data_IF_731220379415
#
_entry.id   IF_731220379415
#
_cell.length_a   1.000
_cell.length_b   1.000
_cell.length_c   1.000
_cell.angle_alpha   90.00
_cell.angle_beta   90.00
_cell.angle_gamma   90.00
#
_symmetry.space_group_name_H-M   'P 1'
#
loop_
_entity.id
_entity.type
_entity.pdbx_description
1 polymer ?
#
# COMPACT_ATOMS: atom_id res chain seq x y z
N UNK A 1 8.64 -2.03 -23.71
CA UNK A 1 8.78 -1.25 -22.33
C UNK A 1 10.33 -0.41 -22.53
N UNK A 2 9.63 1.13 -21.86
CA UNK A 2 11.03 1.87 -22.58
C UNK A 2 12.32 1.94 -21.14
N UNK A 3 13.60 2.60 -21.26
CA UNK A 3 13.50 2.92 -19.53
C UNK A 3 12.87 3.49 -18.89
N UNK A 4 12.28 3.71 -18.85
CA UNK A 4 11.74 4.88 -18.39
C UNK A 4 10.77 4.41 -17.70
N UNK A 5 9.81 3.32 -18.50
CA UNK A 5 8.81 2.77 -17.96
C UNK A 5 9.59 1.62 -16.76
N UNK A 6 10.70 1.81 -16.77
CA UNK A 6 10.75 0.35 -16.56
C UNK A 6 11.61 0.89 -14.90
N UNK A 7 12.41 1.96 -15.41
CA UNK A 7 12.41 3.06 -14.05
C UNK A 7 11.45 3.69 -12.60
N UNK A 8 10.10 4.24 -13.41
CA UNK A 8 9.47 4.23 -12.89
C UNK A 8 8.58 2.97 -11.78
N UNK A 9 8.60 2.10 -12.71
CA UNK A 9 8.04 0.84 -12.19
C UNK A 9 8.96 0.27 -10.71
N UNK A 10 10.45 0.33 -11.07
CA UNK A 10 10.96 0.11 -9.65
C UNK A 10 11.01 1.03 -8.54
N UNK A 11 10.66 2.35 -8.60
CA UNK A 11 10.20 3.17 -7.62
C UNK A 11 8.75 2.51 -6.80
N UNK A 12 7.58 2.29 -7.98
CA UNK A 12 6.73 1.82 -7.36
C UNK A 12 6.37 0.39 -6.89
N UNK A 13 7.60 -0.48 -7.20
CA UNK A 13 7.73 -1.52 -6.85
C UNK A 13 8.46 -1.75 -5.26
N UNK A 14 9.41 -0.79 -5.31
CA UNK A 14 10.10 -0.26 -3.85
C UNK A 14 8.97 0.16 -2.76
N UNK A 15 8.00 1.34 -3.36
CA UNK A 15 7.11 1.70 -2.39
C UNK A 15 6.00 0.49 -1.81
N UNK A 16 5.43 -0.48 -2.67
CA UNK A 16 4.67 -1.60 -2.34
C UNK A 16 5.42 -2.71 -1.57
N UNK A 17 6.56 -3.07 -2.06
CA UNK A 17 7.36 -4.16 -0.92
C UNK A 17 7.70 -2.99 0.65
N UNK A 18 7.82 -1.98 0.23
CA UNK A 18 7.79 -0.85 1.71
C UNK A 18 6.61 -1.08 3.03
N UNK A 19 5.67 -0.88 1.94
CA UNK A 19 4.42 -0.94 2.23
C UNK A 19 3.33 -2.26 2.90
N UNK A 20 3.94 -3.45 2.69
CA UNK A 20 3.99 -4.78 2.66
C UNK A 20 4.77 -4.92 4.54
N UNK A 21 5.92 -4.77 4.01
CA UNK A 21 6.48 -4.82 5.39
C UNK A 21 6.37 -4.36 6.57
N UNK A 22 5.81 -3.05 6.21
CA UNK A 22 5.42 -2.32 7.84
C UNK A 22 4.05 -2.83 7.87
N UNK A 23 3.53 -3.19 7.08
CA UNK A 23 1.85 -3.45 7.52
C UNK A 23 2.07 -4.79 8.42
N UNK A 24 3.15 -5.68 7.53
CA UNK A 24 3.50 -6.91 8.56
C UNK A 24 3.84 -6.81 9.59
N UNK A 25 4.50 -6.05 9.85
CA UNK A 25 5.27 -5.43 11.02
C UNK A 25 4.38 -5.44 12.12
N UNK A 26 3.26 -4.26 11.91
CA UNK A 26 1.74 -3.63 12.36
C UNK A 26 1.08 -4.94 12.95
N UNK A 27 1.19 -5.77 11.96
CA UNK A 27 0.10 -7.24 12.35
C UNK A 27 0.94 -7.87 12.98
N UNK A 28 2.16 -7.83 13.75
CA UNK A 28 2.93 -8.26 14.89
C UNK A 28 2.59 -6.93 16.16
N UNK A 29 2.19 -6.30 16.14
CA UNK A 29 1.76 -5.35 17.25
C UNK A 29 1.38 -5.90 18.64
N UNK A 30 2.07 -5.85 19.62
CA UNK A 30 1.18 -4.90 20.92
C UNK A 30 1.66 -3.63 21.03
N UNK A 31 0.27 -3.01 21.44
CA UNK A 31 0.00 -1.87 21.46
C UNK A 31 0.72 -1.15 22.87
N UNK A 32 0.46 -2.04 23.52
CA UNK A 32 1.48 -2.02 25.39
C UNK A 32 2.98 -1.96 25.01
N UNK A 33 3.54 -2.40 24.40
CA UNK A 33 4.98 -2.94 24.75
C UNK A 33 5.81 -1.84 23.38
N UNK A 34 4.65 -1.68 22.18
CA UNK A 34 5.74 -0.57 21.16
C UNK A 34 5.00 0.74 21.26
N UNK A 35 4.73 1.21 22.54
CA UNK A 35 4.17 2.41 22.31
C UNK A 35 5.27 3.42 21.99
N UNK A 36 5.43 4.04 21.19
CA UNK A 36 6.05 5.09 20.04
C UNK A 36 6.45 4.53 19.15
N UNK A 37 6.78 3.15 18.43
CA UNK A 37 7.65 2.67 17.79
C UNK A 37 6.97 2.73 16.62
N UNK A 38 5.45 2.06 16.99
CA UNK A 38 4.76 2.00 15.50
C UNK A 38 4.54 2.94 14.67
N UNK A 39 4.01 4.38 15.16
CA UNK A 39 3.85 5.27 14.85
C UNK A 39 4.47 5.64 12.98
N UNK A 40 5.92 5.30 13.27
CA UNK A 40 6.57 5.60 12.55
C UNK A 40 5.99 4.93 11.06
N UNK A 41 5.66 3.25 11.48
CA UNK A 41 5.51 2.10 10.40
C UNK A 41 4.00 2.67 9.62
N UNK A 42 2.74 2.82 10.31
CA UNK A 42 1.52 3.37 10.38
C UNK A 42 1.83 4.65 9.03
N UNK A 43 2.36 5.63 9.78
CA UNK A 43 2.49 7.01 8.78
C UNK A 43 3.08 6.72 7.35
N UNK A 44 4.09 5.43 7.20
CA UNK A 44 4.89 4.89 6.71
C UNK A 44 3.90 4.81 5.53
N UNK A 45 2.86 3.75 6.09
CA UNK A 45 1.68 2.79 5.62
C UNK A 45 0.80 3.98 4.70
N UNK A 46 0.42 4.86 5.79
CA UNK A 46 -0.45 5.86 5.20
C UNK A 46 0.03 6.65 4.09
N UNK A 47 1.19 7.32 4.14
CA UNK A 47 1.62 8.22 2.84
C UNK A 47 2.21 7.43 1.98
N UNK A 48 2.15 5.73 1.74
CA UNK A 48 2.60 4.99 1.05
C UNK A 48 1.11 5.06 -0.31
N UNK A 49 0.45 5.04 0.68
CA UNK A 49 -1.03 4.36 -0.32
C UNK A 49 -1.73 5.24 -1.39
N UNK A 50 -1.27 6.99 -1.18
CA UNK A 50 -1.23 7.98 -2.16
C UNK A 50 -0.73 8.42 -3.66
N UNK A 51 0.73 7.15 -3.24
CA UNK A 51 1.70 7.35 -4.18
C UNK A 51 1.43 5.93 -5.30
N UNK A 52 1.26 5.08 -5.04
CA UNK A 52 0.55 3.69 -5.60
C UNK A 52 -0.81 3.84 -6.21
N UNK A 53 -2.04 4.73 -5.63
CA UNK A 53 -3.18 4.63 -6.11
C UNK A 53 -3.30 6.41 -6.75
N UNK A 54 -2.94 6.73 -8.07
CA UNK A 54 -2.98 7.94 -8.56
C UNK A 54 -4.84 8.11 -8.17
N UNK A 55 -4.92 8.98 -7.21
CA UNK A 55 -6.91 8.99 -6.75
C UNK A 55 -6.86 10.69 -6.42
N UNK A 56 -7.59 11.27 -7.17
CA UNK A 56 -8.18 12.69 -6.64
C UNK A 56 -9.80 13.20 -6.49
N UNK A 57 -9.58 13.82 -5.46
CA UNK A 57 -11.14 14.08 -5.60
C UNK A 57 -11.86 15.23 -6.30
N UNK A 58 -12.74 15.26 -7.04
CA UNK A 58 -13.31 15.71 -8.11
C UNK A 58 -14.58 16.80 -7.34
N UNK A 59 -14.33 17.65 -7.02
CA UNK A 59 -14.90 18.60 -6.23
C UNK A 59 -16.20 19.05 -6.86
N UNK A 60 -16.19 18.58 -8.23
CA UNK A 60 -17.89 19.29 -8.94
C UNK A 60 -18.56 17.76 -9.03
N UNK A 61 -17.93 16.64 -8.32
CA UNK A 61 -18.80 15.75 -8.29
C UNK A 61 -18.95 15.33 -7.28
N UNK A 62 -18.31 16.02 -6.33
CA UNK A 62 -18.15 15.34 -4.75
C UNK A 62 -17.68 14.07 -4.17
N UNK A 63 -16.99 13.36 -5.45
CA UNK A 63 -16.42 12.42 -5.47
C UNK A 63 -14.42 11.78 -6.01
N UNK A 64 -14.07 11.10 -5.17
CA UNK A 64 -13.21 10.29 -6.09
C UNK A 64 -13.12 9.83 -7.07
N UNK A 65 -11.96 10.09 -7.62
CA UNK A 65 -12.10 9.45 -8.75
C UNK A 65 -10.05 8.91 -9.20
N UNK A 66 -9.73 8.37 -10.21
CA UNK A 66 -8.74 8.12 -10.55
C UNK A 66 -7.75 9.30 -11.36
N UNK A 67 -7.28 10.13 -11.34
CA UNK A 67 -6.22 10.83 -12.51
C UNK A 67 -5.50 10.21 -13.20
N UNK A 68 -5.87 9.83 -14.28
CA UNK A 68 -5.57 9.29 -15.57
C UNK A 68 -4.17 9.73 -16.16
N UNK A 69 -3.27 10.68 -15.76
CA UNK A 69 -1.95 11.72 -16.39
C UNK A 69 -1.26 11.48 -14.90
N UNK A 70 -1.41 10.82 -13.66
CA UNK A 70 -0.58 10.33 -13.12
C UNK A 70 -0.15 8.91 -12.42
N UNK A 71 1.28 9.05 -11.69
CA UNK A 71 1.50 7.48 -11.59
C UNK A 71 1.83 6.64 -12.73
N UNK A 72 1.49 5.87 -12.18
CA UNK A 72 1.51 4.65 -13.51
C UNK A 72 0.74 4.37 -14.14
N UNK A 73 -0.70 5.48 -14.12
CA UNK A 73 -1.40 5.14 -15.63
C UNK A 73 -0.78 6.20 -16.74
N UNK A 74 0.35 6.94 -16.12
CA UNK A 74 0.66 7.77 -17.24
C UNK A 74 1.11 6.71 -18.32
N UNK A 75 1.18 5.56 -18.52
CA UNK A 75 1.92 4.47 -19.05
C UNK A 75 0.32 3.37 -19.68
N UNK A 76 -0.82 3.90 -18.98
CA UNK A 76 -2.12 3.27 -19.36
C UNK A 76 -2.05 2.69 -21.35
N UNK A 77 -1.71 3.84 -21.94
CA UNK A 77 -1.45 3.49 -23.89
C UNK A 77 -0.82 2.22 -23.62
N UNK A 78 0.16 1.60 -22.97
CA UNK A 78 1.26 0.39 -22.78
C UNK A 78 0.89 -0.39 -21.81
N UNK A 79 -0.02 -0.47 -20.86
CA UNK A 79 -0.44 -1.37 -19.94
C UNK A 79 -1.99 -0.85 -19.93
N UNK A 80 -3.09 -0.95 -20.89
CA UNK A 80 -4.12 -0.91 -21.23
C UNK A 80 -5.33 -1.81 -19.69
N UNK A 81 -4.64 -2.46 -19.16
CA UNK A 81 -5.51 -2.96 -17.83
C UNK A 81 -5.17 -2.16 -16.54
N UNK A 82 -4.37 -1.40 -16.60
CA UNK A 82 -4.02 -0.12 -15.37
C UNK A 82 -5.24 0.06 -15.14
N UNK A 83 -5.82 0.84 -16.00
CA UNK A 83 -7.24 2.09 -16.20
C UNK A 83 -8.24 0.57 -14.93
N UNK A 84 -8.68 0.21 -15.44
CA UNK A 84 -9.58 -0.71 -14.94
C UNK A 84 -9.20 -1.47 -13.84
N UNK A 85 -8.15 -1.68 -13.66
CA UNK A 85 -7.94 -2.15 -12.55
C UNK A 85 -7.88 -1.12 -11.35
N UNK A 86 -6.84 0.03 -11.53
CA UNK A 86 -7.17 1.14 -10.61
C UNK A 86 -8.85 1.59 -10.24
N UNK A 87 -9.49 1.43 -11.48
CA UNK A 87 -10.73 1.74 -10.88
C UNK A 87 -11.10 0.81 -10.15
N UNK A 88 -11.05 0.07 -10.29
CA UNK A 88 -11.47 -1.25 -9.18
C UNK A 88 -11.32 -1.03 -7.76
N UNK A 89 -10.22 -0.73 -7.72
CA UNK A 89 -9.66 -0.47 -6.53
C UNK A 89 -9.88 0.46 -5.71
N UNK A 90 -10.43 1.66 -6.59
CA UNK A 90 -10.86 2.61 -6.00
C UNK A 90 -12.17 2.68 -5.22
N UNK A 91 -12.89 1.71 -5.96
CA UNK A 91 -14.68 1.35 -6.13
C UNK A 91 -14.82 0.86 -4.57
N UNK A 92 -13.72 -0.65 -4.70
CA UNK A 92 -13.82 -1.19 -3.63
C UNK A 92 -13.43 -0.85 -1.98
N UNK A 93 -12.46 0.02 -2.13
CA UNK A 93 -11.78 0.67 -1.18
C UNK A 93 -12.28 2.19 -1.20
N UNK A 94 -12.81 2.60 -1.39
CA UNK A 94 -13.39 4.09 -1.52
C UNK A 94 -13.60 5.37 -0.10
N UNK A 95 -13.98 4.05 0.68
CA UNK A 95 -14.17 4.64 2.08
C UNK A 95 -12.78 4.81 3.14
N UNK A 96 -12.32 3.98 3.04
CA UNK A 96 -10.77 3.70 3.48
C UNK A 96 -9.77 4.88 2.65
N UNK A 97 -9.85 4.98 1.22
CA UNK A 97 -8.94 5.87 0.43
C UNK A 97 -9.07 7.17 0.86
N UNK A 98 -10.79 7.47 1.15
CA UNK A 98 -11.37 8.74 2.15
C UNK A 98 -10.28 8.85 2.91
N UNK A 99 -10.41 8.00 3.65
CA UNK A 99 -9.94 8.27 5.64
C UNK A 99 -8.54 8.61 5.46
N UNK A 100 -7.46 7.70 4.81
CA UNK A 100 -6.30 7.95 4.56
C UNK A 100 -5.91 9.04 4.01
N UNK A 101 -6.30 9.31 2.64
CA UNK A 101 -6.42 10.78 2.27
C UNK A 101 -6.36 12.20 3.72
N UNK A 102 -7.65 12.10 4.05
CA UNK A 102 -8.02 12.95 5.30
C UNK A 102 -7.02 12.81 6.40
N UNK A 103 -6.41 11.72 6.90
CA UNK A 103 -5.28 11.56 8.14
C UNK A 103 -3.82 11.95 7.68
N UNK A 104 -3.79 11.69 5.58
CA UNK A 104 -2.22 11.74 5.21
C UNK A 104 -2.44 13.50 5.14
N UNK A 105 -3.03 14.09 4.43
CA UNK A 105 -3.56 15.73 4.53
C UNK A 105 -2.76 16.25 5.76
N UNK A 106 -3.81 16.02 6.96
CA UNK A 106 -3.36 16.72 8.42
C UNK A 106 -1.74 16.27 8.61
N UNK A 107 -1.49 14.98 8.56
CA UNK A 107 0.02 14.57 8.94
C UNK A 107 1.01 15.83 7.75
N UNK A 108 0.76 16.21 6.77
CA UNK A 108 1.24 16.80 6.30
C UNK A 108 1.76 18.70 5.85
N UNK A 109 -0.03 18.82 6.52
CA UNK A 109 -0.26 20.15 7.27
C UNK A 109 0.03 20.97 8.41
N UNK A 110 -0.19 19.69 9.25
CA UNK A 110 -0.09 19.85 10.94
C UNK A 110 0.77 18.38 11.41
N UNK A 111 1.91 18.24 11.93
CA UNK A 111 2.03 16.54 12.46
C UNK A 111 1.44 16.54 13.71
N UNK A 112 0.34 17.57 14.05
CA UNK A 112 -0.21 17.41 15.64
C UNK A 112 -1.79 17.41 15.46
N UNK A 113 -2.00 17.30 14.12
CA UNK A 113 -3.47 17.35 13.90
C UNK A 113 -4.08 16.46 13.64
N UNK A 114 -3.46 14.82 13.31
CA UNK A 114 -4.28 13.51 13.39
C UNK A 114 -3.44 12.89 14.51
N UNK A 115 -4.51 13.28 16.04
CA UNK A 115 -3.81 12.37 17.20
C UNK A 115 -3.92 11.26 16.93
N UNK A 116 -3.09 10.29 17.06
CA UNK A 116 -3.64 8.66 17.68
C UNK A 116 -4.23 8.90 18.90
N UNK A 117 -5.51 8.03 18.97
CA UNK A 117 -6.01 8.77 20.31
C UNK A 117 -6.21 7.13 20.84
N UNK A 118 -6.12 5.67 20.53
CA UNK A 118 -6.36 4.68 20.83
C UNK A 118 -5.64 3.48 19.76
N UNK A 119 -5.46 2.69 20.41
CA UNK A 119 -5.37 1.36 19.72
C UNK A 119 -5.92 0.11 20.17
N UNK A 120 -6.28 -0.80 19.41
CA UNK A 120 -6.63 -2.01 20.36
C UNK A 120 -5.74 -3.29 19.23
N UNK A 121 -5.08 -4.37 20.25
CA UNK A 121 -4.33 -5.10 19.55
C UNK A 121 -4.55 -6.39 20.52
N UNK A 122 -5.33 -7.65 19.79
CA UNK A 122 -5.62 -8.61 20.28
C UNK A 122 -4.82 -9.35 20.29
N UNK A 123 -4.02 -9.92 21.94
CA UNK A 123 -3.29 -10.87 21.91
C UNK A 123 -3.93 -12.67 21.36
N UNK A 124 -2.67 -12.56 20.49
CA UNK A 124 -2.62 -13.62 19.83
C UNK A 124 -3.69 -13.63 18.38
N UNK A 125 -4.64 -12.35 18.36
CA UNK A 125 -5.04 -12.64 16.83
C UNK A 125 -4.47 -10.98 16.01
N UNK A 126 -4.19 -11.36 14.42
CA UNK A 126 -3.67 -10.27 13.92
C UNK A 126 -4.66 -9.16 13.43
N UNK A 127 -5.07 -8.56 14.37
CA UNK A 127 -5.89 -6.99 14.58
C UNK A 127 -5.48 -6.61 15.37
N UNK A 128 -5.35 -5.01 14.54
CA UNK A 128 -5.14 -3.70 15.21
C UNK A 128 -6.18 -2.85 14.54
N UNK A 129 -6.65 -1.78 15.33
CA UNK A 129 -7.54 -0.92 14.98
C UNK A 129 -6.83 0.83 16.17
N UNK A 130 -6.81 1.21 14.72
CA UNK A 130 -5.97 3.10 15.48
C UNK A 130 -7.00 3.95 14.97
N UNK A 131 -7.47 4.42 16.11
CA UNK A 131 -8.03 5.90 15.98
C UNK A 131 -7.53 6.86 15.77
N UNK A 132 -8.01 7.90 14.78
CA UNK A 132 -7.39 8.73 14.80
C UNK A 132 -8.61 10.24 14.71
N UNK A 133 -8.07 11.04 15.73
CA UNK A 133 -8.81 12.27 15.38
C UNK A 133 -8.06 13.04 14.42
N UNK A 134 -9.29 13.80 13.75
CA UNK A 134 -8.94 15.05 12.68
C UNK A 134 -10.30 15.73 13.12
N UNK A 135 -9.78 16.82 13.05
CA UNK A 135 -11.18 18.35 12.81
C UNK A 135 -12.51 17.67 13.88
N UNK A 136 -12.07 17.27 14.64
CA UNK A 136 -13.11 16.49 15.69
C UNK A 136 -13.53 15.55 15.06
N UNK A 137 -13.67 14.76 14.28
CA UNK A 137 -14.00 13.82 13.70
C UNK A 137 -13.38 12.15 14.13
N UNK A 138 -13.67 11.35 14.91
CA UNK A 138 -12.84 9.85 15.09
C UNK A 138 -13.17 9.43 13.43
N UNK A 139 -11.91 9.14 13.02
CA UNK A 139 -11.79 7.54 11.82
C UNK A 139 -10.94 6.95 12.38
N UNK A 140 -11.60 5.71 12.38
CA UNK A 140 -10.54 4.40 12.57
C UNK A 140 -10.45 3.66 11.53
N UNK A 141 -8.61 3.19 11.52
CA UNK A 141 -8.05 2.22 10.34
C UNK A 141 -7.82 1.08 10.68
N UNK A 142 -8.29 0.03 10.14
CA UNK A 142 -8.51 -1.41 10.71
C UNK A 142 -7.34 -1.88 9.86
N UNK A 143 -6.92 -3.20 10.42
CA UNK A 143 -5.70 -4.00 9.87
C UNK A 143 -6.73 -4.36 8.85
N UNK A 144 -7.95 -5.15 9.08
CA UNK A 144 -8.18 -5.82 7.85
C UNK A 144 -9.15 -4.61 6.72
N UNK A 145 -9.21 -3.68 6.89
CA UNK A 145 -8.91 -2.79 5.83
C UNK A 145 -8.14 -2.51 5.06
N UNK A 146 -7.11 -2.11 5.67
CA UNK A 146 -5.67 -2.20 4.84
C UNK A 146 -5.07 -3.85 4.18
N UNK A 147 -4.95 -4.72 5.04
CA UNK A 147 -4.54 -5.71 4.26
C UNK A 147 -5.42 -6.28 2.85
N UNK A 148 -6.75 -5.48 2.79
CA UNK A 148 -7.96 -6.21 1.94
C UNK A 148 -7.41 -5.55 0.66
N UNK A 149 -7.28 -4.35 0.84
CA UNK A 149 -6.49 -3.18 -0.13
C UNK A 149 -5.16 -3.34 -0.55
N UNK A 150 -5.01 -3.46 0.28
CA UNK A 150 -2.76 -4.02 -0.43
C UNK A 150 -2.85 -5.12 -1.45
N UNK A 151 -3.77 -6.24 -0.59
CA UNK A 151 -3.81 -7.69 -1.41
C UNK A 151 -4.27 -7.64 -2.83
N UNK A 152 -5.20 -6.14 -3.07
CA UNK A 152 -6.06 -5.94 -4.73
C UNK A 152 -4.59 -5.10 -4.96
N UNK A 153 -3.86 -4.36 -4.27
CA UNK A 153 -2.63 -3.55 -4.86
C UNK A 153 -1.57 -4.91 -5.16
N UNK A 154 -1.63 -5.57 -4.60
CA UNK A 154 -0.21 -6.94 -5.11
C UNK A 154 -0.36 -7.81 -5.80
N UNK A 155 -1.84 -7.96 -6.22
CA UNK A 155 -2.49 -8.69 -7.17
C UNK A 155 -2.51 -7.65 -8.33
N UNK A 156 -2.30 -6.32 -8.82
CA UNK A 156 -2.53 -5.86 -9.37
C UNK A 156 -0.59 -5.41 -10.19
N UNK A 157 0.40 -5.78 -9.42
CA UNK A 157 1.58 -5.38 -9.65
C UNK A 157 2.05 -6.71 -9.61
N UNK A 158 1.60 -7.58 -9.44
CA UNK A 158 2.16 -8.98 -9.45
C UNK A 158 1.61 -9.06 -11.30
N UNK A 159 0.53 -8.70 -11.85
CA UNK A 159 0.32 -8.63 -13.01
C UNK A 159 0.97 -7.30 -13.83
N UNK A 160 1.71 -6.78 -13.71
CA UNK A 160 2.51 -6.19 -14.06
C UNK A 160 3.77 -6.51 -13.97
N UNK A 161 4.14 -7.52 -13.07
CA UNK A 161 5.56 -7.92 -12.97
C UNK A 161 5.45 -9.16 -14.10
N UNK A 162 4.41 -9.81 -14.29
CA UNK A 162 4.18 -10.89 -15.80
C UNK A 162 4.62 -9.98 -16.82
N UNK A 163 3.88 -8.76 -16.83
CA UNK A 163 4.49 -7.95 -18.38
C UNK A 163 5.84 -7.87 -18.15
N UNK A 164 6.30 -7.49 -17.20
CA UNK A 164 7.86 -7.17 -17.25
C UNK A 164 8.75 -8.34 -17.94
N UNK A 165 8.38 -9.37 -17.24
CA UNK A 165 9.10 -10.98 -17.19
C UNK A 165 8.62 -11.38 -18.60
N UNK A 166 7.13 -11.12 -19.28
CA UNK A 166 7.19 -11.48 -21.05
C UNK A 166 8.04 -10.26 -21.93
N UNK A 167 7.92 -9.30 -21.55
CA UNK A 167 8.90 -8.27 -22.20
C UNK A 167 10.40 -8.74 -22.11
N UNK A 168 10.88 -9.07 -20.67
CA UNK A 168 12.36 -9.67 -20.72
C UNK A 168 12.77 -10.69 -21.87
N UNK A 169 11.83 -11.96 -21.44
CA UNK A 169 11.97 -12.81 -22.13
C UNK A 169 11.62 -12.67 -23.89
N UNK A 170 10.90 -12.08 -24.17
CA UNK A 170 10.87 -11.63 -25.91
C UNK A 170 11.87 -11.09 -26.70
N UNK A 171 12.69 -9.94 -25.82
CA UNK A 171 13.58 -9.02 -25.76
C UNK A 171 14.84 -10.60 -25.68
N UNK A 172 14.80 -11.22 -25.27
CA UNK A 172 16.32 -12.08 -24.86
C UNK A 172 17.15 -11.03 -23.73
N UNK A 173 16.20 -10.22 -22.67
CA UNK A 173 16.96 -9.48 -21.78
C UNK A 173 17.15 -10.51 -20.20
N UNK A 174 16.28 -11.23 -20.06
CA UNK A 174 15.90 -12.31 -18.92
C UNK A 174 17.34 -12.56 -17.92
N UNK A 175 18.38 -12.59 -18.60
CA UNK A 175 19.45 -12.41 -17.94
C UNK A 175 19.90 -11.14 -17.26
N UNK A 176 19.27 -10.30 -17.60
CA UNK A 176 19.93 -8.85 -17.23
C UNK A 176 19.64 -8.77 -15.94
N UNK A 177 20.60 -7.78 -14.95
CA UNK A 177 20.30 -7.80 -13.78
C UNK A 177 19.11 -6.77 -13.08
N UNK A 178 18.61 -5.96 -14.21
CA UNK A 178 17.63 -5.04 -14.09
C UNK A 178 16.23 -5.48 -13.69
N UNK A 179 16.11 -6.64 -14.72
CA UNK A 179 14.79 -7.33 -14.88
C UNK A 179 14.52 -8.02 -13.98
N UNK A 180 15.48 -8.97 -13.65
CA UNK A 180 16.13 -10.02 -12.41
C UNK A 180 15.04 -9.39 -10.94
N UNK A 181 16.33 -7.63 -10.89
CA UNK A 181 15.40 -7.31 -9.85
C UNK A 181 13.74 -7.04 -9.67
N UNK A 182 13.30 -6.25 -11.00
CA UNK A 182 12.27 -6.11 -10.73
C UNK A 182 10.76 -7.60 -10.58
N UNK A 183 11.29 -8.45 -10.95
CA UNK A 183 10.64 -9.78 -10.79
C UNK A 183 11.03 -11.03 -9.46
N UNK A 184 12.26 -10.21 -8.74
CA UNK A 184 13.05 -11.31 -7.49
C UNK A 184 11.93 -11.82 -6.93
N UNK A 185 10.95 -11.15 -6.56
CA UNK A 185 10.03 -11.98 -5.29
C UNK A 185 8.28 -11.04 -5.85
N UNK A 186 7.22 -12.33 -6.13
CA UNK A 186 6.27 -12.48 -6.02
C UNK A 186 4.83 -11.36 -5.28
N UNK A 187 4.55 -10.30 -5.81
CA UNK A 187 3.87 -9.42 -4.83
C UNK A 187 2.99 -10.33 -4.22
N UNK A 188 2.00 -11.78 -4.79
CA UNK A 188 0.93 -12.13 -4.28
C UNK A 188 1.75 -12.58 -3.39
N UNK A 189 2.96 -13.41 -3.06
CA UNK A 189 3.75 -14.41 -2.28
C UNK A 189 3.33 -13.42 -0.72
N UNK A 190 3.12 -11.65 -0.88
CA UNK A 190 2.66 -11.23 0.63
C UNK A 190 1.09 -11.48 0.61
N UNK A 191 0.34 -11.73 -0.33
CA UNK A 191 -0.89 -12.30 0.16
C UNK A 191 -1.09 -13.63 0.88
N UNK A 192 -0.45 -14.70 0.50
CA UNK A 192 0.13 -16.06 1.24
C UNK A 192 0.42 -15.60 2.56
N UNK A 193 1.50 -14.57 2.79
CA UNK A 193 1.68 -14.11 4.19
C UNK A 193 0.17 -13.52 5.22
N UNK A 194 -0.21 -13.06 4.48
CA UNK A 194 -1.85 -12.06 4.94
C UNK A 194 -2.73 -12.83 5.95
N UNK A 195 -2.59 -14.61 4.13
CA UNK A 195 -3.76 -15.80 5.02
C UNK A 195 -2.86 -16.55 5.57
N UNK A 196 -1.89 -16.86 6.35
CA UNK A 196 -1.12 -17.05 6.94
C UNK A 196 -1.49 -17.30 8.56
N UNK A 197 -1.70 -18.06 9.61
CA UNK A 197 -1.95 -17.92 10.77
C UNK A 197 -0.64 -17.79 11.28
N UNK A 198 0.51 -17.10 10.72
CA UNK A 198 2.06 -16.98 11.23
C UNK A 198 2.38 -16.08 11.11
N UNK A 199 1.46 -15.12 10.75
CA UNK A 199 1.57 -13.61 10.43
C UNK A 199 1.71 -12.86 11.63
N UNK A 200 1.15 -12.72 12.75
CA UNK A 200 1.25 -12.69 13.72
C UNK A 200 2.89 -12.15 14.17
N UNK A 201 2.80 -13.71 14.22
CA UNK A 201 4.68 -14.04 14.98
C UNK A 201 5.49 -13.45 13.96
N UNK A 202 5.47 -13.44 12.90
CA UNK A 202 6.48 -12.55 11.66
C UNK A 202 6.19 -11.00 11.80
N UNK A 203 5.43 -10.68 12.30
CA UNK A 203 5.33 -8.55 12.25
C UNK A 203 5.82 -8.84 13.61
N UNK A 204 5.90 -9.81 14.74
CA UNK A 204 6.66 -9.68 15.79
C UNK A 204 8.39 -9.95 15.73
N UNK A 205 8.42 -10.68 14.99
CA UNK A 205 9.88 -11.16 14.92
C UNK A 205 10.57 -9.81 14.18
N UNK A 206 9.86 -9.01 13.27
CA UNK A 206 10.22 -7.41 12.15
C UNK A 206 10.27 -6.24 13.48
N UNK A 207 9.74 -6.50 14.77
CA UNK A 207 9.60 -5.41 15.47
C UNK A 207 11.33 -5.32 16.01
N UNK A 208 12.02 -4.21 15.95
CA UNK A 208 13.66 -4.00 16.72
C UNK A 208 12.86 -4.12 17.87
N UNK A 209 13.97 -4.61 18.98
CA UNK A 209 14.67 -4.79 20.54
C UNK A 209 14.30 -3.26 21.21
#
# INVERSE_FOLDING_TARGET
MTVEIANALCGYFETLYELNRDLIKLCGLSVIDNSGQYEKHIKNVIHAIPRLVPYDYDNKKEKYRINHRDGLLEFSDRLPFLQEAYENILQCHIDFLSDVKTIRNKFEHKMHGAKLVGGISSEGLVSFDLAYEVDNQRITLSSGAIIRFVKDLNSLFAKIQKWVDSFAYENGKTDYPYYRRLIRYDFCDFNKIYESDVLGFVGKALFPF
#
